data_IF_627387204932
#
_entry.id   IF_627387204932
#
_cell.length_a   1.000
_cell.length_b   1.000
_cell.length_c   1.000
_cell.angle_alpha   90.00
_cell.angle_beta   90.00
_cell.angle_gamma   90.00
#
_symmetry.space_group_name_H-M   'P 1'
#
loop_
_entity.id
_entity.type
_entity.pdbx_description
1 polymer ?
#
# COMPACT_ATOMS: atom_id res chain seq x y z
N UNK A 1 -12.15 -10.85 17.76
CA UNK A 1 -11.38 -10.83 16.72
C UNK A 1 -11.18 -9.79 15.86
N UNK A 2 -10.17 -8.56 16.36
CA UNK A 2 -10.02 -7.20 16.01
C UNK A 2 -9.22 -7.13 14.74
N UNK A 3 -9.85 -7.84 13.84
CA UNK A 3 -9.31 -8.11 12.32
C UNK A 3 -8.20 -6.59 11.95
N UNK A 4 -8.57 -5.57 12.19
CA UNK A 4 -7.98 -4.51 11.20
C UNK A 4 -6.73 -4.42 11.86
N UNK A 5 -6.72 -4.30 13.48
CA UNK A 5 -5.51 -4.33 14.49
C UNK A 5 -4.54 -5.94 14.31
N UNK A 6 -5.03 -7.12 13.79
CA UNK A 6 -4.02 -8.25 13.76
C UNK A 6 -2.84 -7.49 12.26
N UNK A 7 -3.76 -6.71 10.99
CA UNK A 7 -3.46 -6.63 9.52
C UNK A 7 -2.34 -5.68 9.82
N UNK A 8 -2.74 -4.46 10.73
CA UNK A 8 -1.44 -3.43 10.60
C UNK A 8 -0.58 -3.91 11.77
N UNK A 9 -0.85 -4.58 12.53
CA UNK A 9 0.46 -5.18 13.77
C UNK A 9 1.44 -6.11 12.67
N UNK A 10 0.64 -6.91 11.34
CA UNK A 10 1.39 -7.33 10.81
C UNK A 10 2.29 -6.90 9.42
N UNK A 11 1.60 -5.84 9.11
CA UNK A 11 1.82 -4.70 8.21
C UNK A 11 3.70 -4.02 8.78
N UNK A 12 3.61 -3.50 10.00
CA UNK A 12 4.71 -3.01 10.88
C UNK A 12 5.87 -3.97 10.56
N UNK A 13 5.52 -5.43 11.16
CA UNK A 13 6.69 -6.45 11.05
C UNK A 13 7.27 -6.90 9.69
N UNK A 14 6.50 -6.53 8.24
CA UNK A 14 6.97 -6.73 7.37
C UNK A 14 7.17 -5.53 6.18
N UNK A 15 6.81 -4.58 6.75
CA UNK A 15 7.82 -3.54 6.13
C UNK A 15 8.30 -2.87 6.72
N UNK A 16 9.47 -2.49 5.91
CA UNK A 16 10.91 -1.78 7.22
C UNK A 16 10.59 -0.66 6.83
N UNK A 17 11.34 0.14 7.97
CA UNK A 17 10.99 1.68 8.09
C UNK A 17 11.78 2.24 7.22
N UNK A 18 11.41 3.44 6.50
CA UNK A 18 11.57 4.55 5.71
C UNK A 18 12.02 3.82 4.50
N UNK A 19 11.00 2.49 4.18
CA UNK A 19 11.17 2.20 2.48
C UNK A 19 10.46 2.70 1.76
N UNK A 20 10.04 2.54 0.55
CA UNK A 20 9.82 3.15 -0.41
C UNK A 20 8.43 1.89 -0.41
N UNK A 21 7.22 2.41 -0.57
CA UNK A 21 6.16 1.87 -0.41
C UNK A 21 5.25 2.02 -1.45
N UNK A 22 4.93 1.25 -2.57
CA UNK A 22 3.55 1.80 -3.28
C UNK A 22 2.54 0.49 -3.30
N UNK A 23 1.17 0.74 -3.70
CA UNK A 23 -0.03 0.33 -2.88
C UNK A 23 -0.36 0.16 -4.93
N UNK A 24 -1.45 -0.98 -4.70
CA UNK A 24 -2.12 -1.30 -5.99
C UNK A 24 -3.66 -0.73 -5.77
N UNK A 25 -4.35 -0.68 -6.85
CA UNK A 25 -5.88 -0.13 -6.87
C UNK A 25 -6.85 -0.79 -6.41
N UNK A 26 -7.30 -0.98 -5.40
CA UNK A 26 -8.18 -1.60 -3.67
C UNK A 26 -8.44 -0.80 -3.16
N UNK A 27 -9.95 -0.95 -3.18
CA UNK A 27 -10.49 -0.08 -2.35
C UNK A 27 -10.64 -1.15 -0.76
N UNK A 28 -10.63 -2.47 -0.56
CA UNK A 28 -10.10 -3.08 0.77
C UNK A 28 -9.04 -2.23 1.59
N UNK A 29 -7.95 -1.62 0.92
CA UNK A 29 -6.83 -0.93 1.36
C UNK A 29 -7.44 0.42 1.91
N UNK A 30 -8.08 1.28 1.25
CA UNK A 30 -8.58 2.10 2.41
C UNK A 30 -9.98 1.93 3.53
N UNK A 31 -10.84 0.63 2.93
CA UNK A 31 -11.84 0.18 3.95
C UNK A 31 -10.85 -0.60 5.90
N UNK A 32 -9.36 -1.21 5.34
CA UNK A 32 -8.92 -1.86 6.23
C UNK A 32 -8.11 -0.73 6.71
N UNK A 33 -8.07 0.61 6.53
CA UNK A 33 -7.14 1.75 7.49
C UNK A 33 -5.78 1.32 6.77
N UNK A 34 -5.40 0.42 5.48
CA UNK A 34 -3.80 0.31 5.50
C UNK A 34 -3.27 1.78 5.09
N UNK A 35 -4.12 2.52 3.88
CA UNK A 35 -3.73 3.62 3.37
C UNK A 35 -3.21 5.09 4.22
N UNK A 36 -4.53 5.29 5.49
CA UNK A 36 -4.32 5.63 6.11
C UNK A 36 -2.60 5.68 7.23
N UNK A 37 -2.62 3.66 7.27
CA UNK A 37 -1.14 3.53 8.15
C UNK A 37 -0.13 4.24 7.23
N UNK A 38 -0.02 3.74 6.12
CA UNK A 38 1.13 4.09 5.26
C UNK A 38 1.42 5.85 5.08
N UNK A 39 0.26 6.97 5.05
CA UNK A 39 0.69 8.11 5.09
C UNK A 39 1.09 8.71 6.36
N UNK A 40 0.47 7.96 7.96
CA UNK A 40 0.90 8.40 9.10
C UNK A 40 2.13 7.69 9.55
N UNK A 41 2.56 6.54 8.71
CA UNK A 41 3.85 5.50 9.43
C UNK A 41 4.88 6.27 9.08
N UNK A 42 5.65 5.77 8.86
CA UNK A 42 7.24 6.20 8.66
C UNK A 42 7.91 5.33 7.57
N UNK A 43 7.36 5.75 6.21
CA UNK A 43 7.48 5.30 5.34
C UNK A 43 7.48 6.37 4.00
N UNK A 44 8.20 6.08 2.98
CA UNK A 44 8.39 6.99 1.81
C UNK A 44 7.00 6.44 0.90
N UNK A 45 5.68 6.66 1.19
CA UNK A 45 4.57 6.57 0.32
C UNK A 45 4.21 6.98 -1.04
N UNK A 46 4.17 5.77 -1.81
CA UNK A 46 3.98 6.64 -3.11
C UNK A 46 2.43 6.49 -3.32
N UNK A 47 1.97 7.98 -2.28
CA UNK A 47 0.78 8.37 -2.57
C UNK A 47 -0.18 8.73 -3.71
N UNK A 48 -0.77 7.51 -4.59
CA UNK A 48 -1.08 8.38 -5.86
C UNK A 48 -2.80 8.88 -5.30
N UNK A 49 -3.36 8.64 -4.52
CA UNK A 49 -4.87 9.16 -3.87
C UNK A 49 -4.10 10.36 -2.69
N UNK A 50 -3.18 10.89 -2.85
CA UNK A 50 -3.33 12.49 -2.46
C UNK A 50 -3.80 13.36 -3.06
N UNK A 51 -4.23 14.57 -2.41
CA UNK A 51 -5.99 15.16 -2.65
C UNK A 51 -4.51 16.36 -3.55
N UNK A 52 -5.45 17.00 -4.56
CA UNK A 52 -4.72 17.76 -5.26
C UNK A 52 -3.30 16.89 -6.93
N UNK A 53 -3.47 15.48 -6.51
CA UNK A 53 -2.31 15.12 -7.61
C UNK A 53 -3.11 15.58 -8.57
N UNK A 54 -1.97 15.63 -9.95
CA UNK A 54 -2.29 15.56 -11.31
C UNK A 54 -2.27 14.24 -11.61
N UNK A 55 -2.73 14.26 -12.80
CA UNK A 55 -2.66 13.13 -13.85
C UNK A 55 -1.03 12.54 -14.43
N UNK A 56 -0.12 13.99 -14.26
CA UNK A 56 1.14 13.61 -14.67
C UNK A 56 1.56 13.07 -13.20
N UNK A 57 1.49 13.34 -12.21
CA UNK A 57 2.09 13.06 -10.83
C UNK A 57 1.75 11.77 -10.61
N UNK A 58 0.38 11.17 -11.22
CA UNK A 58 0.03 9.86 -10.98
C UNK A 58 0.58 8.89 -11.92
N UNK A 59 0.92 9.49 -12.96
CA UNK A 59 1.43 8.53 -13.74
C UNK A 59 2.73 8.37 -13.31
N UNK A 60 3.54 9.47 -13.34
CA UNK A 60 4.85 9.20 -12.46
C UNK A 60 4.99 7.97 -11.28
N UNK A 61 4.00 8.07 -10.37
CA UNK A 61 4.33 7.44 -9.49
C UNK A 61 3.47 5.94 -9.65
N UNK A 62 2.19 5.94 -10.59
CA UNK A 62 2.57 4.01 -11.30
C UNK A 62 3.76 3.78 -11.72
N UNK A 63 4.48 4.42 -12.57
CA UNK A 63 5.70 3.78 -12.95
C UNK A 63 6.85 3.78 -11.98
N UNK A 64 6.95 4.86 -10.33
CA UNK A 64 7.95 4.72 -9.70
C UNK A 64 7.36 3.45 -8.67
N UNK A 65 6.02 2.90 -8.82
CA UNK A 65 5.99 1.60 -8.20
C UNK A 65 7.13 0.73 -9.03
N UNK A 66 7.05 0.32 -9.57
CA UNK A 66 8.26 -1.02 -10.51
C UNK A 66 9.57 -0.76 -9.49
N UNK A 67 9.50 0.28 -8.93
CA UNK A 67 11.32 0.17 -8.02
C UNK A 67 10.84 0.57 -6.46
N UNK A 68 9.78 -0.13 -5.70
CA UNK A 68 9.05 -0.13 -4.63
C UNK A 68 9.62 -1.48 -3.99
N UNK A 69 10.13 -1.14 -2.86
CA UNK A 69 10.72 -1.99 -1.56
C UNK A 69 9.55 -3.00 -1.41
N UNK A 70 8.32 -2.00 -1.12
CA UNK A 70 6.95 -3.32 -0.89
C UNK A 70 6.29 -2.91 -1.69
N UNK A 71 5.19 -3.40 -2.23
CA UNK A 71 4.27 -3.38 -3.02
C UNK A 71 2.94 -3.62 -2.54
N UNK A 72 2.07 -3.30 -2.04
CA UNK A 72 0.80 -3.82 -1.69
C UNK A 72 -0.81 -3.93 -2.57
N UNK A 73 -1.14 -5.04 -2.96
CA UNK A 73 -2.40 -5.14 -3.65
C UNK A 73 -3.38 -6.31 -3.08
N UNK A 74 -4.23 -6.05 -3.72
CA UNK A 74 -5.39 -6.99 -3.46
C UNK A 74 -5.45 -8.15 -4.61
N UNK A 75 -5.88 -9.22 -4.08
CA UNK A 75 -6.07 -10.21 -4.82
C UNK A 75 -7.57 -10.93 -4.74
N UNK A 76 -8.54 -11.07 -5.88
CA UNK A 76 -10.23 -11.95 -5.16
C UNK A 76 -10.06 -12.92 -5.13
N UNK A 77 -9.02 -13.72 -5.29
CA UNK A 77 -8.60 -15.54 -5.03
C UNK A 77 -7.04 -15.60 -5.43
N UNK A 78 -6.46 -15.97 -4.66
CA UNK A 78 -5.02 -16.56 -4.36
C UNK A 78 -5.29 -18.22 -4.28
N UNK A 79 -5.03 -18.98 -4.85
CA UNK A 79 -4.44 -20.53 -4.53
C UNK A 79 -3.12 -20.44 -3.96
N UNK A 80 -2.49 -21.24 -3.40
CA UNK A 80 -1.89 -21.96 -2.37
C UNK A 80 -0.38 -22.14 -3.28
N UNK A 81 -1.13 -21.90 -5.06
CA UNK A 81 0.68 -21.65 -5.68
C UNK A 81 1.19 -20.12 -6.32
N UNK A 82 -0.68 -19.30 -5.98
CA UNK A 82 -0.11 -17.52 -6.19
C UNK A 82 -0.90 -17.63 -7.26
N UNK A 83 -1.82 -18.27 -8.11
CA UNK A 83 -2.69 -18.01 -9.28
C UNK A 83 -4.04 -17.55 -8.81
#
# INVERSE_FOLDING_TARGET
MNLPFELIDLLTKLIPQNSLVGVGDSMTLFETGVIDFLRKGSFIFLDKYREGITSKEKREIYIKNFSADTFICSTNALTESGE
#
